data_IF_206630315451
#
_entry.id   IF_206630315451
#
_cell.length_a   1.000
_cell.length_b   1.000
_cell.length_c   1.000
_cell.angle_alpha   90.00
_cell.angle_beta   90.00
_cell.angle_gamma   90.00
#
_symmetry.space_group_name_H-M   'P 1'
#
loop_
_entity.id
_entity.type
_entity.pdbx_description
1 polymer ?
#
# COMPACT_ATOMS: atom_id res chain seq x y z
N UNK A 1 -16.84 -52.87 13.41
CA UNK A 1 -15.52 -52.77 13.71
C UNK A 1 -15.62 -51.89 12.04
N UNK A 2 -15.82 -50.65 12.33
CA UNK A 2 -15.72 -49.43 10.74
C UNK A 2 -14.39 -48.56 11.00
N UNK A 3 -13.84 -48.95 9.99
CA UNK A 3 -12.30 -47.80 9.72
C UNK A 3 -12.80 -46.67 9.09
N UNK A 4 -12.40 -45.84 10.29
CA UNK A 4 -12.76 -44.48 9.36
C UNK A 4 -11.23 -44.26 9.18
N UNK A 5 -11.07 -43.97 7.57
CA UNK A 5 -10.09 -43.43 6.84
C UNK A 5 -9.90 -42.28 6.97
N UNK A 6 -9.16 -40.97 7.95
CA UNK A 6 -9.26 -39.82 7.84
C UNK A 6 -8.02 -39.31 6.59
N UNK A 7 -8.48 -38.58 5.47
CA UNK A 7 -8.01 -38.19 4.61
C UNK A 7 -7.34 -37.23 5.04
N UNK A 8 -5.76 -37.01 5.76
CA UNK A 8 -5.65 -35.66 5.33
C UNK A 8 -4.90 -35.16 4.60
N UNK A 9 -5.75 -33.87 4.05
CA UNK A 9 -5.34 -33.37 2.98
C UNK A 9 -4.22 -32.14 3.01
N UNK A 10 -3.01 -32.79 2.42
CA UNK A 10 -2.15 -32.18 2.67
C UNK A 10 -2.19 -30.41 1.81
N UNK A 11 -1.98 -29.60 2.32
CA UNK A 11 -2.66 -28.00 1.69
C UNK A 11 -0.84 -28.17 0.99
N UNK A 12 -0.68 -28.27 -0.51
CA UNK A 12 0.31 -28.00 -0.81
C UNK A 12 0.27 -26.29 -0.83
N UNK A 13 1.68 -25.83 0.18
CA UNK A 13 2.15 -24.60 -0.21
C UNK A 13 2.31 -24.07 -1.21
N UNK A 14 1.37 -23.09 -1.44
CA UNK A 14 1.71 -21.91 -3.01
C UNK A 14 3.23 -22.24 -3.86
N UNK A 15 3.95 -22.73 -4.82
CA UNK A 15 5.40 -22.56 -5.24
C UNK A 15 5.34 -20.85 -4.99
N UNK A 16 6.33 -20.26 -4.97
CA UNK A 16 7.50 -19.06 -4.46
C UNK A 16 7.50 -18.30 -6.20
N UNK A 17 6.41 -17.43 -6.13
CA UNK A 17 6.18 -16.94 -7.28
C UNK A 17 7.09 -15.60 -7.62
N UNK A 18 7.86 -15.45 -9.14
CA UNK A 18 8.40 -14.99 -9.48
C UNK A 18 8.92 -13.63 -8.56
N UNK A 19 9.90 -13.46 -8.66
CA UNK A 19 10.44 -12.00 -7.58
C UNK A 19 9.87 -10.26 -7.85
N UNK A 20 8.90 -10.79 -9.05
CA UNK A 20 8.11 -9.29 -9.77
C UNK A 20 7.21 -9.11 -9.31
N UNK A 21 6.32 -7.83 -8.78
CA UNK A 21 5.36 -7.67 -8.46
C UNK A 21 3.70 -8.10 -8.89
N UNK A 22 2.88 -8.32 -7.71
CA UNK A 22 1.56 -8.88 -8.91
C UNK A 22 0.95 -8.08 -9.42
N UNK A 23 0.01 -8.46 -10.11
CA UNK A 23 -1.07 -7.69 -11.08
C UNK A 23 -2.13 -7.59 -10.40
N UNK A 24 -3.27 -6.24 -10.06
CA UNK A 24 -3.92 -6.45 -9.40
C UNK A 24 -5.11 -5.77 -9.99
N UNK A 25 -6.53 -6.66 -10.39
CA UNK A 25 -7.58 -6.32 -11.21
C UNK A 25 -8.90 -6.11 -10.30
N UNK A 26 -9.35 -5.14 -10.16
CA UNK A 26 -10.50 -4.43 -9.30
C UNK A 26 -11.59 -4.38 -10.76
N UNK A 27 -12.47 -5.16 -10.53
CA UNK A 27 -13.69 -5.48 -11.39
C UNK A 27 -14.95 -5.07 -11.02
N UNK A 28 -15.50 -3.73 -11.74
CA UNK A 28 -17.23 -3.58 -11.26
C UNK A 28 -17.06 -3.47 -9.30
N UNK A 29 -16.07 -2.96 -8.97
CA UNK A 29 -16.13 -3.14 -7.25
C UNK A 29 -17.71 -2.11 -6.64
N UNK A 30 -18.27 -2.60 -6.49
CA UNK A 30 -19.14 -1.00 -5.37
C UNK A 30 -19.04 -1.90 -4.19
N UNK A 31 -19.42 -0.92 -2.93
CA UNK A 31 -19.80 -1.30 -1.76
C UNK A 31 -20.01 -0.51 -0.99
N UNK A 32 -20.88 -1.32 -0.02
CA UNK A 32 -21.96 -0.03 1.04
C UNK A 32 -21.38 -0.66 2.31
N UNK A 33 -21.54 0.42 3.41
CA UNK A 33 -21.57 0.36 4.85
C UNK A 33 -23.19 0.81 5.05
N UNK A 34 -23.77 0.12 6.37
CA UNK A 34 -24.51 0.31 7.24
C UNK A 34 -25.03 -0.80 6.93
N UNK A 35 -26.61 -0.91 7.70
CA UNK A 35 -27.78 -1.89 7.76
C UNK A 35 -28.35 -1.74 6.16
N UNK A 36 -29.43 -2.51 5.58
CA UNK A 36 -30.24 -2.86 4.75
C UNK A 36 -31.25 -1.30 4.67
N UNK A 37 -31.65 -1.17 6.12
CA UNK A 37 -31.85 0.08 6.37
C UNK A 37 -32.09 1.61 5.97
N UNK A 38 -30.52 1.89 6.19
CA UNK A 38 -29.90 3.10 5.69
C UNK A 38 -28.30 2.41 5.33
N UNK A 39 -28.43 2.16 3.87
CA UNK A 39 -27.02 1.49 3.13
C UNK A 39 -26.79 2.94 2.78
N UNK A 40 -25.09 3.29 2.94
CA UNK A 40 -24.31 3.92 2.64
C UNK A 40 -23.23 3.52 1.72
N UNK A 41 -23.37 4.03 0.13
CA UNK A 41 -22.79 3.83 -0.49
C UNK A 41 -21.36 4.22 -0.14
N UNK A 42 -20.62 3.71 -0.65
CA UNK A 42 -19.04 4.16 -0.70
C UNK A 42 -18.30 4.33 -1.97
N UNK A 43 -18.26 3.19 -2.73
CA UNK A 43 -17.71 2.75 -3.96
C UNK A 43 -18.94 2.64 -5.03
N UNK A 44 -18.85 2.81 -6.11
CA UNK A 44 -19.60 2.45 -7.22
C UNK A 44 -19.19 2.29 -8.12
N UNK A 45 -19.03 0.62 -8.95
CA UNK A 45 -18.86 0.00 -9.84
C UNK A 45 -17.35 0.78 -10.39
N UNK A 46 -16.14 0.42 -9.28
CA UNK A 46 -14.75 0.92 -9.94
C UNK A 46 -14.31 0.14 -10.52
N UNK A 47 -13.35 -0.02 -11.27
CA UNK A 47 -12.82 -0.70 -12.27
C UNK A 47 -11.52 -0.57 -12.65
N UNK A 48 -10.13 -1.14 -12.02
CA UNK A 48 -8.78 -0.63 -11.70
C UNK A 48 -7.62 -1.82 -12.22
N UNK A 49 -7.03 -1.34 -13.06
CA UNK A 49 -5.71 -3.17 -13.18
C UNK A 49 -4.56 -1.93 -12.59
N UNK A 50 -3.56 -3.00 -11.37
CA UNK A 50 -2.41 -2.29 -11.39
C UNK A 50 -1.50 -3.51 -12.08
N UNK A 51 -0.83 -2.88 -12.83
CA UNK A 51 0.54 -3.79 -13.16
C UNK A 51 1.58 -4.40 -12.53
N UNK A 52 2.57 -4.96 -12.58
CA UNK A 52 3.32 -6.24 -12.07
C UNK A 52 4.37 -5.17 -12.12
N UNK A 53 4.62 -4.82 -10.67
CA UNK A 53 5.76 -4.02 -10.42
C UNK A 53 5.43 -2.14 -10.54
N UNK A 54 4.15 -1.44 -10.95
CA UNK A 54 3.36 -0.58 -10.89
C UNK A 54 3.29 0.12 -9.55
N UNK A 55 3.70 1.47 -9.87
CA UNK A 55 3.48 2.40 -8.56
C UNK A 55 2.02 3.34 -8.92
N UNK A 56 0.75 2.85 -8.62
CA UNK A 56 -0.30 3.72 -8.65
C UNK A 56 -0.64 4.52 -7.36
N UNK A 57 -1.35 5.92 -7.61
CA UNK A 57 -1.66 6.63 -6.36
C UNK A 57 -3.19 6.90 -7.05
N UNK A 58 -3.69 6.59 -5.80
CA UNK A 58 -5.02 6.71 -5.82
C UNK A 58 -5.17 8.17 -4.95
N UNK A 59 -5.69 9.01 -5.55
CA UNK A 59 -5.85 10.75 -5.34
C UNK A 59 -7.66 11.05 -5.32
N UNK A 60 -8.00 11.79 -4.18
CA UNK A 60 -9.12 12.10 -4.55
C UNK A 60 -9.42 12.99 -3.05
N UNK A 61 -10.72 13.46 -2.62
CA UNK A 61 -11.21 14.41 -1.33
C UNK A 61 -10.98 13.14 -0.46
N UNK A 62 -11.35 13.52 1.02
CA UNK A 62 -11.01 12.54 1.95
C UNK A 62 -12.40 12.38 1.95
N UNK A 63 -12.67 11.29 2.77
CA UNK A 63 -13.77 10.24 3.17
C UNK A 63 -14.63 9.72 1.91
N UNK A 64 -13.59 10.12 0.63
CA UNK A 64 -14.80 9.32 -0.41
C UNK A 64 -14.43 7.89 -0.98
N UNK A 65 -13.89 7.07 -0.10
CA UNK A 65 -13.88 6.10 -0.10
C UNK A 65 -12.35 4.85 -0.62
N UNK A 66 -11.12 6.00 -0.29
CA UNK A 66 -9.74 5.00 -1.61
C UNK A 66 -9.30 4.45 -0.29
N UNK A 67 -9.45 3.97 0.92
CA UNK A 67 -8.91 3.50 2.46
C UNK A 67 -10.08 2.72 2.21
N UNK A 68 -11.39 2.82 1.61
CA UNK A 68 -12.25 1.33 1.94
C UNK A 68 -11.65 0.64 0.54
N UNK A 69 -11.36 1.37 -0.64
CA UNK A 69 -10.62 0.42 -1.85
C UNK A 69 -9.55 -0.56 -1.18
N UNK A 70 -8.79 0.36 -0.77
CA UNK A 70 -7.38 0.09 -0.25
C UNK A 70 -7.68 -1.43 0.66
N UNK A 71 -8.87 -1.39 1.70
CA UNK A 71 -9.34 -2.59 2.90
C UNK A 71 -9.57 -3.87 1.30
N UNK A 72 -10.23 -3.79 0.73
CA UNK A 72 -10.49 -4.66 -0.65
C UNK A 72 -9.67 -5.24 -1.20
N UNK A 73 -8.78 -4.48 -1.42
CA UNK A 73 -7.30 -4.72 -2.17
C UNK A 73 -6.82 -5.68 -1.65
N UNK A 74 -6.27 -5.28 -0.29
CA UNK A 74 -5.61 -6.09 1.45
C UNK A 74 -6.53 -7.31 1.11
N UNK A 75 -7.40 -7.68 0.85
CA UNK A 75 -8.56 -8.73 1.53
C UNK A 75 -8.93 -8.60 3.41
N UNK A 76 -9.01 -7.40 3.50
CA UNK A 76 -9.64 -7.17 5.03
C UNK A 76 -11.09 -7.10 4.81
N UNK A 77 -11.35 -6.66 3.33
CA UNK A 77 -13.21 -7.02 4.15
C UNK A 77 -13.50 -7.29 2.37
N UNK A 78 -14.18 -8.23 2.29
CA UNK A 78 -15.20 -8.60 0.79
C UNK A 78 -15.67 -8.03 -0.14
N UNK A 79 -15.54 -6.94 -1.50
CA UNK A 79 -16.93 -6.28 -1.53
C UNK A 79 -18.50 -6.34 -1.82
N UNK A 80 -19.07 -5.44 -2.19
CA UNK A 80 -20.17 -5.69 -1.48
C UNK A 80 -20.74 -6.75 -3.37
N UNK A 81 -20.55 -6.02 -4.11
CA UNK A 81 -20.23 -6.36 -5.49
C UNK A 81 -19.01 -6.39 -6.55
N UNK A 82 -18.84 -7.18 -7.18
CA UNK A 82 -17.70 -7.41 -8.27
C UNK A 82 -16.81 -7.96 -7.50
N UNK A 83 -15.55 -7.72 -8.01
CA UNK A 83 -14.26 -8.91 -7.29
C UNK A 83 -12.92 -8.42 -7.78
N UNK A 84 -12.56 -8.38 -7.02
CA UNK A 84 -10.73 -8.33 -7.20
C UNK A 84 -10.00 -9.35 -7.29
N UNK A 85 -8.75 -9.09 -8.13
CA UNK A 85 -8.00 -10.54 -8.00
C UNK A 85 -6.78 -10.42 -8.30
N UNK A 86 -5.85 -11.04 -7.57
CA UNK A 86 -4.12 -10.63 -7.56
C UNK A 86 -3.73 -12.24 -8.60
N UNK A 87 -3.38 -11.81 -9.54
CA UNK A 87 -2.71 -12.51 -10.69
C UNK A 87 -3.79 -13.79 -11.20
N UNK A 88 -4.49 -13.02 -11.59
CA UNK A 88 -6.11 -14.18 -11.58
C UNK A 88 -6.51 -14.72 -10.79
N UNK A 89 -5.87 -14.58 -9.49
CA UNK A 89 -7.14 -15.30 -7.94
C UNK A 89 -7.54 -14.32 -7.34
N UNK A 90 -9.09 -14.98 -7.64
CA UNK A 90 -9.70 -14.06 -6.33
C UNK A 90 -9.46 -13.51 -5.12
N UNK A 91 -8.94 -12.53 -4.24
CA UNK A 91 -8.97 -11.64 -3.26
C UNK A 91 -9.58 -12.16 -2.29
N UNK A 92 -10.18 -13.50 -1.69
CA UNK A 92 -11.19 -13.48 -0.47
C UNK A 92 -10.54 -13.33 1.37
N UNK A 93 -9.42 -12.84 1.27
CA UNK A 93 -8.72 -13.46 2.58
C UNK A 93 -7.14 -12.35 2.64
N UNK A 94 -7.09 -11.65 3.38
CA UNK A 94 -5.69 -11.10 3.77
C UNK A 94 -4.64 -12.50 3.69
N UNK A 95 -3.27 -11.86 3.02
CA UNK A 95 -2.27 -13.00 2.75
C UNK A 95 -1.09 -12.23 3.06
N UNK A 96 0.35 -12.70 3.47
CA UNK A 96 1.57 -12.68 3.47
C UNK A 96 2.13 -11.48 1.94
N UNK A 97 1.77 -11.92 1.03
CA UNK A 97 1.92 -11.18 -0.23
C UNK A 97 1.66 -9.88 -0.07
N UNK A 98 0.53 -9.13 0.14
CA UNK A 98 0.07 -8.19 0.68
C UNK A 98 0.13 -7.42 1.60
N UNK A 99 0.86 -6.62 1.75
CA UNK A 99 1.40 -5.72 3.23
C UNK A 99 0.36 -4.16 3.05
N UNK A 100 0.18 -4.06 3.83
CA UNK A 100 -0.42 -2.69 4.44
C UNK A 100 0.46 -1.75 5.14
N UNK A 101 0.55 -0.58 4.59
CA UNK A 101 1.07 0.50 5.94
C UNK A 101 0.10 1.45 5.86
N UNK A 102 -0.16 1.59 7.06
CA UNK A 102 -1.08 2.97 7.70
C UNK A 102 -0.56 4.29 7.76
N UNK A 103 -1.51 4.89 7.76
CA UNK A 103 -0.90 6.41 8.28
C UNK A 103 -0.06 6.57 9.34
N UNK A 104 -1.05 5.87 10.82
CA UNK A 104 -0.32 5.40 12.14
C UNK A 104 0.67 4.17 11.52
N UNK A 105 2.00 4.17 12.11
CA UNK A 105 2.93 3.21 11.70
C UNK A 105 2.78 1.90 13.15
N UNK A 106 1.32 1.90 13.67
CA UNK A 106 0.76 1.12 14.62
C UNK A 106 2.02 -0.19 15.16
N UNK A 107 2.94 0.50 15.62
CA UNK A 107 4.06 -0.23 16.24
C UNK A 107 3.79 -0.86 17.42
N UNK A 108 3.89 -1.77 17.58
CA UNK A 108 4.16 -2.43 19.43
C UNK A 108 4.69 -2.16 20.46
N UNK A 109 4.17 -1.02 20.88
CA UNK A 109 5.04 -0.01 22.32
C UNK A 109 5.90 -0.86 23.01
N UNK A 110 4.78 -2.11 23.40
CA UNK A 110 6.11 -3.08 24.14
C UNK A 110 7.54 -4.07 23.40
N UNK A 111 7.22 -3.46 22.09
CA UNK A 111 8.21 -4.56 21.54
C UNK A 111 9.93 -3.40 20.96
N UNK A 112 10.85 -4.16 21.23
CA UNK A 112 11.60 -3.40 20.48
C UNK A 112 11.68 -2.95 18.92
N UNK A 113 12.52 -2.06 18.24
CA UNK A 113 12.48 -1.72 16.73
C UNK A 113 12.71 -3.22 15.82
N UNK A 114 13.32 -4.00 16.61
CA UNK A 114 14.14 -5.35 15.60
C UNK A 114 13.00 -6.38 16.12
N UNK A 115 12.01 -6.67 17.13
CA UNK A 115 10.86 -7.15 17.49
C UNK A 115 9.75 -6.94 16.92
N UNK A 116 9.48 -5.38 16.28
CA UNK A 116 8.87 -4.68 15.21
C UNK A 116 8.79 -5.45 14.07
N UNK A 117 9.97 -5.20 13.13
CA UNK A 117 10.29 -5.64 11.65
C UNK A 117 9.76 -7.11 11.96
N UNK A 118 10.74 -7.85 12.65
CA UNK A 118 10.77 -9.91 12.74
C UNK A 118 9.78 -10.04 12.94
N UNK A 119 8.22 -9.54 13.22
CA UNK A 119 6.92 -10.04 13.15
C UNK A 119 6.19 -10.60 12.35
N UNK A 120 6.33 -9.94 10.88
CA UNK A 120 6.05 -11.06 9.97
C UNK A 120 6.84 -12.67 9.91
N UNK A 121 8.30 -12.17 10.16
CA UNK A 121 8.97 -13.50 9.81
C UNK A 121 8.37 -14.90 11.07
N UNK A 122 8.43 -13.84 12.34
CA UNK A 122 8.27 -14.64 13.54
C UNK A 122 6.85 -15.57 13.03
N UNK A 123 5.60 -14.79 12.94
CA UNK A 123 4.40 -15.38 12.19
C UNK A 123 4.23 -16.46 11.35
N UNK A 124 5.57 -16.09 10.11
CA UNK A 124 5.63 -17.32 9.47
C UNK A 124 6.46 -18.68 9.88
N UNK A 125 6.91 -18.43 11.22
CA UNK A 125 7.97 -19.91 11.53
C UNK A 125 9.28 -19.59 10.78
N UNK A 126 9.66 -18.46 10.16
CA UNK A 126 10.85 -18.83 9.62
C UNK A 126 12.00 -17.97 10.22
N UNK A 127 11.74 -16.61 11.49
CA UNK A 127 12.81 -15.93 11.80
C UNK A 127 14.45 -16.42 12.29
N UNK A 128 14.16 -17.96 12.60
CA UNK A 128 15.66 -18.27 13.31
C UNK A 128 16.27 -18.45 11.75
N UNK A 129 15.41 -18.86 10.35
CA UNK A 129 16.03 -19.42 9.51
C UNK A 129 17.22 -17.52 8.54
N UNK A 130 15.98 -16.63 8.19
CA UNK A 130 15.78 -15.52 7.83
C UNK A 130 16.66 -14.22 8.83
N UNK A 131 16.78 -14.21 9.83
CA UNK A 131 17.17 -13.77 11.16
C UNK A 131 17.64 -12.61 10.29
N UNK A 132 18.78 -12.06 8.94
CA UNK A 132 19.68 -11.59 8.63
C UNK A 132 18.77 -10.16 7.98
N UNK A 133 17.79 -11.00 7.34
CA UNK A 133 16.43 -9.76 6.38
C UNK A 133 16.16 -8.79 7.25
N UNK A 134 15.78 -8.86 9.12
CA UNK A 134 15.31 -8.51 9.45
C UNK A 134 16.22 -6.67 9.55
N UNK A 135 17.71 -7.35 9.75
CA UNK A 135 19.22 -6.15 9.90
C UNK A 135 18.85 -5.65 8.64
N UNK A 136 19.07 -6.53 7.52
CA UNK A 136 19.22 -5.53 6.25
C UNK A 136 17.76 -4.86 5.90
N UNK A 137 16.68 -5.20 6.68
CA UNK A 137 14.95 -4.51 6.20
C UNK A 137 15.62 -3.28 7.16
N UNK A 138 15.81 -3.01 8.27
CA UNK A 138 16.19 -1.90 8.86
C UNK A 138 17.62 -0.86 8.21
N UNK A 139 18.77 -1.34 8.15
CA UNK A 139 19.63 -1.00 7.27
C UNK A 139 18.85 -0.23 5.91
N UNK A 140 18.46 -0.87 5.39
CA UNK A 140 17.65 0.00 4.22
C UNK A 140 16.46 1.31 4.11
N UNK A 141 16.09 1.13 5.50
CA UNK A 141 16.02 2.22 5.45
C UNK A 141 16.43 3.04 6.90
N UNK A 142 17.90 3.28 7.00
CA UNK A 142 18.45 3.69 7.67
C UNK A 142 18.53 3.82 8.66
N UNK A 143 18.19 2.87 9.62
CA UNK A 143 17.87 3.03 11.05
C UNK A 143 18.57 1.49 11.96
N UNK A 144 19.56 1.20 11.13
CA UNK A 144 20.58 0.19 11.28
C UNK A 144 21.08 0.39 13.14
N UNK A 145 21.08 1.09 13.40
CA UNK A 145 21.72 1.69 15.04
C UNK A 145 20.48 1.92 16.28
N UNK A 146 19.33 1.57 15.73
CA UNK A 146 17.97 1.57 16.23
C UNK A 146 17.38 0.26 16.65
N UNK A 147 18.07 -1.39 16.36
CA UNK A 147 17.31 -2.33 16.57
C UNK A 147 16.59 -2.22 18.55
N UNK A 148 17.54 -1.73 19.31
CA UNK A 148 17.27 -2.07 20.73
C UNK A 148 16.35 -1.26 21.06
N UNK A 149 16.30 0.08 20.73
CA UNK A 149 15.19 1.11 20.86
C UNK A 149 13.41 0.47 21.07
N UNK A 150 13.22 1.48 21.59
CA UNK A 150 11.78 1.13 21.46
C UNK A 150 10.95 2.07 20.62
N UNK A 151 9.73 2.21 20.36
CA UNK A 151 8.85 3.04 19.57
C UNK A 151 8.78 4.19 20.22
N UNK A 152 8.58 4.11 21.89
CA UNK A 152 8.71 5.88 22.19
C UNK A 152 9.64 6.84 22.16
N UNK A 153 11.06 5.91 21.72
CA UNK A 153 12.27 6.52 21.70
C UNK A 153 12.52 7.26 20.43
N UNK A 154 11.67 7.17 19.36
CA UNK A 154 12.16 7.11 17.60
C UNK A 154 11.21 8.12 17.79
N UNK A 155 11.46 9.29 16.68
CA UNK A 155 10.65 10.49 16.22
C UNK A 155 9.35 9.81 15.19
N UNK A 156 8.64 10.52 14.91
CA UNK A 156 7.67 9.97 13.81
C UNK A 156 7.71 9.75 12.70
N UNK A 157 8.82 10.06 12.16
CA UNK A 157 9.42 9.70 10.54
C UNK A 157 10.34 8.59 10.57
N UNK A 158 11.06 7.74 12.07
CA UNK A 158 11.82 7.03 12.25
C UNK A 158 10.78 6.20 12.22
N UNK A 159 9.48 5.84 13.58
CA UNK A 159 8.26 5.39 13.41
C UNK A 159 7.79 4.63 12.43
N UNK A 160 7.92 5.73 11.76
CA UNK A 160 7.19 5.42 9.85
C UNK A 160 8.49 4.55 9.17
N UNK A 161 9.08 4.68 9.03
CA UNK A 161 10.56 3.83 8.85
C UNK A 161 10.40 2.79 9.07
N UNK A 162 10.52 2.40 10.61
CA UNK A 162 10.26 1.14 11.08
C UNK A 162 9.13 0.09 10.58
N UNK A 163 7.99 0.94 9.88
CA UNK A 163 6.37 0.57 9.54
C UNK A 163 7.50 -0.19 8.11
N UNK A 164 7.47 0.86 7.38
CA UNK A 164 8.28 0.35 6.02
C UNK A 164 9.44 -0.89 6.24
N UNK A 165 9.88 -1.04 6.88
CA UNK A 165 10.82 -2.26 7.45
C UNK A 165 10.12 -3.12 7.76
N UNK A 166 9.38 -3.01 8.78
CA UNK A 166 8.62 -4.22 8.94
C UNK A 166 7.25 -4.96 7.68
N UNK A 167 7.23 -4.17 6.82
CA UNK A 167 6.92 -4.81 5.67
C UNK A 167 7.75 -4.89 4.63
N UNK A 168 8.93 -4.41 4.37
CA UNK A 168 9.53 -4.77 3.29
C UNK A 168 10.31 -6.50 3.99
N UNK A 169 10.49 -6.49 4.82
CA UNK A 169 11.08 -8.01 5.42
C UNK A 169 10.51 -8.97 5.03
N UNK A 170 9.22 -8.65 4.53
CA UNK A 170 8.07 -10.33 4.29
C UNK A 170 8.22 -10.39 2.54
N UNK A 171 8.92 -9.49 1.97
CA UNK A 171 9.03 -9.08 0.55
C UNK A 171 7.72 -9.43 -0.27
N UNK A 172 7.07 -8.37 0.23
CA UNK A 172 5.62 -8.02 -0.45
C UNK A 172 5.55 -8.23 -1.87
N UNK A 173 4.59 -9.11 -2.53
CA UNK A 173 4.08 -8.52 -4.06
C UNK A 173 3.55 -7.28 -4.03
N UNK A 174 2.44 -7.20 -3.49
CA UNK A 174 1.79 -5.34 -3.49
C UNK A 174 2.04 -5.11 -1.85
N UNK A 175 2.68 -4.10 -2.34
CA UNK A 175 2.69 -2.70 -0.62
C UNK A 175 1.52 -1.89 -1.00
N UNK A 176 0.42 -1.68 0.13
CA UNK A 176 -0.54 -0.85 0.18
C UNK A 176 -0.33 0.26 1.03
N UNK A 177 -0.60 1.29 0.50
CA UNK A 177 0.10 2.52 1.74
C UNK A 177 -1.31 3.59 1.69
N UNK A 178 -1.75 2.95 3.20
CA UNK A 178 -2.88 4.55 3.29
C UNK A 178 -2.48 5.73 4.00
N UNK A 179 -2.15 6.62 3.19
CA UNK A 179 -1.38 8.06 3.58
C UNK A 179 -0.32 8.06 4.59
N UNK A 180 0.25 7.49 3.93
CA UNK A 180 1.95 7.03 4.88
C UNK A 180 2.89 8.10 5.36
N UNK A 181 2.62 9.20 4.87
CA UNK A 181 3.39 10.11 5.25
C UNK A 181 2.64 11.51 5.64
N UNK A 182 1.26 11.62 5.86
CA UNK A 182 0.63 12.93 6.38
C UNK A 182 0.89 13.14 6.91
N UNK A 183 1.10 12.43 8.33
CA UNK A 183 1.62 12.75 9.73
C UNK A 183 3.40 13.29 10.00
N UNK A 184 4.10 13.68 8.98
CA UNK A 184 5.30 13.99 8.60
C UNK A 184 5.23 15.31 8.32
N UNK A 185 6.51 15.65 8.80
CA UNK A 185 7.03 17.76 8.55
C UNK A 185 7.43 17.43 7.39
N UNK A 186 7.47 18.83 6.85
CA UNK A 186 7.77 18.68 5.30
C UNK A 186 9.33 18.50 5.01
N UNK A 187 10.29 18.36 5.94
CA UNK A 187 11.60 18.23 5.38
C UNK A 187 11.87 16.52 5.76
N UNK A 188 11.15 16.25 6.46
CA UNK A 188 11.08 14.53 6.66
C UNK A 188 10.35 13.86 5.76
N UNK A 189 9.26 14.49 5.04
CA UNK A 189 8.06 13.88 4.18
C UNK A 189 8.97 13.76 2.56
N UNK A 190 9.89 15.01 2.13
CA UNK A 190 10.54 14.51 1.42
C UNK A 190 11.53 13.84 0.92
N UNK A 191 12.30 13.93 2.32
CA UNK A 191 13.10 12.47 2.52
C UNK A 191 12.50 11.24 1.95
N UNK A 192 11.53 10.96 3.01
CA UNK A 192 10.72 9.88 2.81
C UNK A 192 9.70 9.45 1.63
N UNK A 193 9.58 10.31 0.66
CA UNK A 193 9.29 10.21 -0.72
C UNK A 193 10.48 9.70 -1.38
N UNK A 194 11.49 10.16 -1.41
CA UNK A 194 12.37 9.50 -2.12
C UNK A 194 13.08 8.88 -1.97
N UNK A 195 12.95 8.49 -0.78
CA UNK A 195 13.55 6.94 0.10
C UNK A 195 12.82 5.84 -0.67
N UNK A 196 11.19 6.09 -0.62
CA UNK A 196 9.99 5.47 -1.06
C UNK A 196 10.31 4.89 -2.32
N UNK A 197 10.36 5.87 -3.34
CA UNK A 197 10.67 5.93 -4.71
C UNK A 197 12.04 4.37 -5.04
N UNK A 198 12.95 4.76 -4.40
CA UNK A 198 14.60 4.40 -4.17
C UNK A 198 14.03 2.55 -3.87
N UNK A 199 13.17 2.17 -2.88
CA UNK A 199 12.69 1.09 -2.45
C UNK A 199 12.56 0.21 -3.58
N UNK A 200 11.28 1.00 -3.47
CA UNK A 200 10.15 1.05 -4.60
C UNK A 200 11.13 0.22 -6.53
N UNK A 201 11.79 1.00 -6.71
CA UNK A 201 12.98 0.72 -7.78
C UNK A 201 13.66 -0.46 -7.72
N UNK A 202 14.14 -0.46 -6.75
CA UNK A 202 15.01 -1.72 -6.19
C UNK A 202 14.05 -2.89 -6.11
N UNK A 203 13.10 -3.18 -5.40
CA UNK A 203 12.80 -4.16 -4.63
C UNK A 203 11.36 -4.63 -6.05
N UNK A 204 11.04 -3.94 -7.08
CA UNK A 204 10.13 -4.05 -7.87
C UNK A 204 8.57 -4.60 -7.48
N UNK A 205 8.01 -4.55 -6.24
CA UNK A 205 7.05 -4.77 -6.26
C UNK A 205 6.03 -3.61 -6.32
N UNK A 206 4.66 -4.38 -6.30
CA UNK A 206 3.69 -3.03 -7.02
C UNK A 206 2.93 -3.02 -6.12
N UNK A 207 2.69 -1.41 -6.65
CA UNK A 207 2.33 -0.18 -5.04
C UNK A 207 0.95 -0.06 -5.17
N UNK A 208 0.33 0.61 -4.46
CA UNK A 208 -1.26 1.22 -4.41
C UNK A 208 -0.95 2.29 -3.06
N UNK A 209 -0.84 3.42 -3.70
CA UNK A 209 -0.78 4.31 -2.33
C UNK A 209 -2.09 5.19 -2.56
N UNK A 210 -2.44 5.45 -1.56
CA UNK A 210 -3.62 6.59 -1.23
C UNK A 210 -2.95 7.86 -0.40
N UNK A 211 -4.11 8.94 -1.12
CA UNK A 211 -2.86 10.05 -0.90
C UNK A 211 -4.08 11.66 -1.46
N UNK A 212 -4.32 12.56 -0.24
CA UNK A 212 -5.21 13.61 -0.49
C UNK A 212 -3.86 14.47 -1.43
N UNK A 213 -2.75 14.16 -1.44
CA UNK A 213 -1.76 15.51 -1.84
C UNK A 213 -1.08 15.25 -3.47
N UNK A 214 -1.90 15.83 -4.40
CA UNK A 214 -1.82 15.46 -5.49
C UNK A 214 0.18 15.80 -6.01
N UNK A 215 1.09 16.52 -5.16
CA UNK A 215 2.43 16.65 -5.25
C UNK A 215 3.15 15.83 -4.90
N UNK A 216 2.38 14.68 -3.60
CA UNK A 216 3.10 13.64 -3.33
C UNK A 216 2.75 12.46 -4.69
N UNK A 217 1.30 12.40 -5.15
CA UNK A 217 0.78 11.24 -5.82
C UNK A 217 1.89 11.88 -7.18
N UNK A 218 1.79 12.45 -7.58
CA UNK A 218 2.74 13.04 -9.31
C UNK A 218 4.64 12.85 -9.23
N UNK A 219 4.55 12.86 -7.77
CA UNK A 219 6.16 12.78 -7.76
C UNK A 219 6.53 11.22 -7.56
N UNK A 220 5.79 10.28 -6.55
CA UNK A 220 5.70 9.25 -6.49
C UNK A 220 5.23 7.71 -7.35
N UNK A 221 4.37 8.08 -7.79
CA UNK A 221 3.39 7.25 -8.70
C UNK A 221 3.60 7.31 -10.14
N UNK A 222 3.50 6.52 -11.21
CA UNK A 222 3.35 6.25 -12.52
C UNK A 222 2.45 6.14 -13.23
N UNK A 223 1.22 6.04 -12.66
CA UNK A 223 -0.16 6.55 -12.50
C UNK A 223 -1.06 6.66 -11.45
N UNK A 224 -1.42 8.16 -11.68
CA UNK A 224 -2.69 8.87 -10.44
C UNK A 224 -4.08 8.54 -11.03
N UNK A 225 -4.92 7.77 -10.35
CA UNK A 225 -6.22 7.60 -10.63
C UNK A 225 -7.02 8.56 -9.70
N UNK A 226 -7.96 9.36 -10.32
CA UNK A 226 -8.69 10.33 -9.65
C UNK A 226 -10.08 9.56 -9.39
N UNK A 227 -9.92 9.86 -8.23
CA UNK A 227 -11.49 9.60 -7.73
C UNK A 227 -12.75 10.87 -7.47
N UNK A 228 -13.85 10.72 -7.81
CA UNK A 228 -14.90 11.22 -7.50
C UNK A 228 -15.31 11.72 -5.95
N UNK A 229 -15.67 12.59 -5.47
CA UNK A 229 -16.85 12.60 -4.03
C UNK A 229 -17.23 11.40 -4.10
N UNK A 230 -17.96 10.96 -2.97
CA UNK A 230 -18.72 9.77 -2.60
C UNK A 230 -20.15 9.51 -3.05
N UNK A 231 -20.94 8.43 -3.94
CA UNK A 231 -20.08 7.80 -3.72
C UNK A 231 -19.03 7.33 -4.77
N UNK A 232 -17.70 6.97 -4.87
CA UNK A 232 -16.51 7.09 -5.22
C UNK A 232 -16.52 6.48 -6.91
N UNK A 233 -16.15 6.89 -7.44
CA UNK A 233 -16.02 6.69 -8.54
C UNK A 233 -14.29 7.24 -9.68
N UNK A 234 -13.67 6.40 -10.68
CA UNK A 234 -12.71 7.00 -11.23
C UNK A 234 -13.36 8.07 -12.14
N UNK A 235 -12.80 9.31 -11.53
CA UNK A 235 -12.91 10.32 -12.62
C UNK A 235 -12.12 10.24 -13.84
N UNK A 236 -10.74 10.60 -13.67
CA UNK A 236 -10.01 10.32 -14.59
C UNK A 236 -9.00 9.60 -14.07
N UNK A 237 -7.96 9.12 -15.26
CA UNK A 237 -6.39 8.93 -14.50
C UNK A 237 -5.37 9.34 -15.70
N UNK A 238 -4.40 9.44 -14.98
CA UNK A 238 -3.41 10.66 -15.81
C UNK A 238 -2.11 9.62 -15.28
N UNK A 239 -1.26 10.02 -16.88
CA UNK A 239 0.06 8.97 -16.51
C UNK A 239 0.84 9.86 -16.45
N UNK A 240 2.05 9.92 -15.62
CA UNK A 240 3.37 10.19 -15.41
C UNK A 240 4.46 9.88 -16.20
N UNK A 241 4.76 10.22 -17.25
CA UNK A 241 5.86 9.66 -18.27
C UNK A 241 7.07 10.79 -17.99
N UNK A 242 7.34 10.39 -16.51
CA UNK A 242 8.22 11.20 -16.19
C UNK A 242 9.70 10.05 -15.59
N UNK A 243 11.03 9.99 -16.00
CA UNK A 243 12.02 8.98 -15.11
C UNK A 243 12.50 9.53 -14.07
N UNK A 244 12.80 8.72 -12.90
CA UNK A 244 13.16 8.97 -12.05
C UNK A 244 14.71 9.10 -12.17
N UNK A 245 15.44 9.71 -10.92
CA UNK A 245 14.46 10.39 -10.04
C UNK A 245 14.01 11.91 -10.42
N UNK A 246 12.53 12.29 -10.04
CA UNK A 246 12.11 13.45 -10.83
C UNK A 246 12.51 14.65 -10.08
N UNK A 247 12.48 15.91 -10.63
CA UNK A 247 12.71 17.10 -9.99
C UNK A 247 11.01 18.09 -9.95
N UNK A 248 11.00 18.35 -8.76
CA UNK A 248 9.63 18.91 -8.24
C UNK A 248 9.68 20.47 -8.87
N UNK A 249 10.83 20.55 -9.58
CA UNK A 249 10.63 21.96 -10.41
C UNK A 249 10.52 21.21 -11.99
N UNK A 250 9.97 20.52 -12.37
CA UNK A 250 9.68 19.52 -13.99
C UNK A 250 8.62 20.09 -13.98
N UNK A 251 8.37 21.49 -15.06
CA UNK A 251 7.39 21.98 -15.88
C UNK A 251 6.42 21.08 -16.35
N UNK A 252 6.93 19.69 -16.77
CA UNK A 252 5.92 18.54 -16.88
C UNK A 252 4.73 18.30 -15.35
N UNK A 253 5.50 18.28 -14.59
CA UNK A 253 4.82 18.10 -13.32
C UNK A 253 4.05 19.70 -12.58
N UNK A 254 4.25 20.38 -13.15
CA UNK A 254 3.33 21.33 -13.03
C UNK A 254 2.05 21.77 -13.93
N UNK A 255 2.37 20.96 -15.47
CA UNK A 255 1.52 20.96 -15.88
C UNK A 255 -0.03 19.35 -15.39
N UNK A 256 0.57 18.52 -15.15
CA UNK A 256 0.00 17.48 -14.74
C UNK A 256 -0.55 17.72 -13.13
N UNK A 257 -0.46 18.71 -12.36
CA UNK A 257 -0.53 19.31 -11.48
C UNK A 257 -1.73 20.08 -10.92
N UNK A 258 -1.75 21.06 -12.02
CA UNK A 258 -2.81 21.32 -12.86
C UNK A 258 -4.11 21.01 -13.51
N UNK A 259 -3.75 19.74 -14.30
CA UNK A 259 -4.63 18.75 -14.67
C UNK A 259 -5.64 18.27 -13.74
N UNK A 260 -4.71 17.58 -12.89
CA UNK A 260 -5.26 16.97 -11.47
C UNK A 260 -6.46 17.88 -10.74
N UNK A 261 -5.70 18.85 -10.51
CA UNK A 261 -6.57 19.61 -9.89
C UNK A 261 -8.32 20.22 -10.48
N UNK A 262 -7.40 20.36 -12.00
CA UNK A 262 -8.93 20.49 -12.61
C UNK A 262 -9.71 19.72 -12.42
N UNK A 263 -9.32 17.90 -12.42
CA UNK A 263 -10.09 17.10 -11.97
C UNK A 263 -10.95 17.10 -10.37
N UNK A 264 -10.30 17.60 -9.75
CA UNK A 264 -10.93 17.56 -8.53
C UNK A 264 -11.29 18.99 -8.34
N UNK A 265 -12.13 19.71 -9.08
CA UNK A 265 -12.73 20.93 -9.41
C UNK A 265 -11.86 22.42 -8.43
N UNK A 266 -10.31 21.87 -8.36
CA UNK A 266 -9.78 23.23 -7.78
C UNK A 266 -8.90 23.71 -8.50
N UNK A 267 -9.43 23.89 -9.69
CA UNK A 267 -8.24 24.53 -11.08
C UNK A 267 -8.58 26.28 -10.79
N UNK A 268 -9.46 26.46 -10.10
CA UNK A 268 -9.55 28.10 -9.93
C UNK A 268 -9.36 29.17 -8.75
N UNK A 269 -8.28 28.05 -7.66
CA UNK A 269 -7.87 28.48 -6.30
C UNK A 269 -6.26 28.71 -6.67
N UNK A 270 -5.96 28.77 -7.84
CA UNK A 270 -4.44 28.44 -7.62
C UNK A 270 -4.22 29.11 -8.76
#
# INVERSE_FOLDING_TARGET
MVAVLEREATIEAPAPSSKNGARIDVQGVSHWFGSQANPLQVLDNVSLTVQPGEFVALLGPSGCGKSTLLRLIAGLEPPTRGRILQDDVPITAPDPSRIVVFQDPTLYPWRRVWDNVALGLQARGVLKAERDRVDDALERVGLGGFHRAFPHELSGGMAQRVALARALVNDPQLLVLDEPLGKLDSLTRLAMQSELVSLWQRARFSTVLVTHDVEEALFLAQRVVIFSPRPARIAAELTVDLPYPRHRGDPRLGALRHEALGHLGLAESW
#
